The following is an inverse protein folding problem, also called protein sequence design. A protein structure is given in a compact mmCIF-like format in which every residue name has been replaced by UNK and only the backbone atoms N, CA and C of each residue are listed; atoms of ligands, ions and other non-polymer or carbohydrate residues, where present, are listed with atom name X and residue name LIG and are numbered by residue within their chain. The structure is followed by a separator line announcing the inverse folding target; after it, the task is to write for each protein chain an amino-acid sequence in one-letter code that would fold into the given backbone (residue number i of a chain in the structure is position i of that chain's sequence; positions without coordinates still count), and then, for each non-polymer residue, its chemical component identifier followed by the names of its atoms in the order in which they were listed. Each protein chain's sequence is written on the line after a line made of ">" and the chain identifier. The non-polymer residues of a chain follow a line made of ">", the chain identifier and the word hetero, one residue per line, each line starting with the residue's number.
data_IF_386358269680
#
_entry.id   IF_386358269680
#
_cell.length_a   1.000
_cell.length_b   1.000
_cell.length_c   1.000
_cell.angle_alpha   90.00
_cell.angle_beta   90.00
_cell.angle_gamma   90.00
#
_symmetry.space_group_name_H-M   'P 1'
#
loop_
_entity.id
_entity.type
_entity.pdbx_description
1 polymer ?
#
# COMPACT_ATOMS: atom_id res chain seq x y z
N UNK A 1 13.94 9.97 -22.34
CA UNK A 1 13.99 9.71 -20.76
C UNK A 1 12.95 8.91 -19.86
N UNK A 2 11.53 9.18 -19.81
CA UNK A 2 10.35 9.12 -19.75
C UNK A 2 9.96 7.90 -19.96
N UNK A 3 10.28 7.40 -21.16
CA UNK A 3 10.11 5.95 -21.92
C UNK A 3 10.73 4.97 -21.29
N UNK A 4 11.78 5.21 -21.19
CA UNK A 4 12.85 4.44 -19.97
C UNK A 4 12.57 3.71 -18.84
N UNK A 5 12.35 4.59 -17.76
CA UNK A 5 12.09 4.74 -16.79
C UNK A 5 10.78 4.12 -16.36
N UNK A 6 9.42 4.37 -17.28
CA UNK A 6 8.56 3.37 -17.52
C UNK A 6 8.68 1.82 -17.83
N UNK A 7 9.22 1.60 -18.84
CA UNK A 7 9.89 0.38 -18.65
C UNK A 7 10.66 -0.26 -17.47
N UNK A 8 11.83 0.03 -17.14
CA UNK A 8 12.18 0.17 -15.59
C UNK A 8 11.02 -0.51 -14.58
N UNK A 9 10.15 0.40 -14.61
CA UNK A 9 8.69 0.17 -13.28
C UNK A 9 8.39 -1.00 -14.18
N UNK A 10 8.02 -1.25 -14.91
CA UNK A 10 7.04 -2.14 -15.89
C UNK A 10 7.75 -3.46 -15.67
N UNK A 11 9.21 -3.48 -16.37
CA UNK A 11 10.01 -4.93 -15.77
C UNK A 11 10.41 -5.40 -14.26
N UNK A 12 10.27 -4.34 -13.21
CA UNK A 12 10.63 -3.98 -12.10
C UNK A 12 9.11 -5.52 -11.67
N UNK A 13 7.93 -4.43 -11.84
CA UNK A 13 6.71 -5.15 -11.28
C UNK A 13 6.43 -6.61 -11.69
N UNK A 14 6.68 -6.65 -13.52
CA UNK A 14 6.78 -8.23 -13.61
C UNK A 14 7.58 -9.11 -12.98
N UNK A 15 9.11 -8.64 -12.50
CA UNK A 15 9.95 -9.71 -11.93
C UNK A 15 8.92 -10.17 -10.43
N UNK A 16 8.40 -8.86 -9.54
CA UNK A 16 7.93 -8.84 -8.58
C UNK A 16 6.51 -9.61 -8.63
N UNK A 17 5.56 -10.05 -9.76
CA UNK A 17 4.53 -10.54 -9.90
C UNK A 17 5.12 -11.97 -10.58
N UNK A 18 6.04 -12.31 -11.09
CA UNK A 18 6.53 -13.39 -11.02
C UNK A 18 6.65 -14.47 -10.00
N UNK A 19 8.29 -13.40 -8.94
CA UNK A 19 8.53 -14.26 -8.06
C UNK A 19 7.36 -14.56 -6.57
N UNK A 20 6.64 -13.47 -7.10
CA UNK A 20 5.20 -13.43 -5.83
C UNK A 20 4.36 -14.44 -5.96
N UNK A 21 3.97 -14.66 -7.44
CA UNK A 21 2.85 -15.54 -8.05
C UNK A 21 3.57 -17.04 -8.00
N UNK A 22 5.07 -17.26 -7.75
CA UNK A 22 5.73 -18.80 -7.52
C UNK A 22 5.31 -18.96 -6.16
N UNK A 23 5.45 -17.96 -5.77
CA UNK A 23 5.75 -17.68 -3.73
C UNK A 23 4.50 -18.49 -3.30
N UNK A 24 3.11 -17.66 -3.94
CA UNK A 24 1.76 -17.96 -3.45
C UNK A 24 1.66 -19.19 -3.67
N UNK A 25 1.98 -19.77 -4.97
CA UNK A 25 1.42 -21.14 -5.65
C UNK A 25 2.29 -22.30 -4.80
N UNK A 26 3.40 -22.06 -4.38
CA UNK A 26 4.71 -22.88 -3.41
C UNK A 26 3.63 -22.82 -1.84
N UNK A 27 2.85 -21.64 -1.61
CA UNK A 27 1.23 -21.70 -0.31
C UNK A 27 0.70 -22.17 -0.34
N UNK A 28 0.01 -22.60 -1.26
CA UNK A 28 -1.53 -23.12 -2.23
C UNK A 28 -2.31 -23.57 -0.68
N UNK A 29 -1.85 -24.09 0.07
CA UNK A 29 -2.72 -25.04 1.34
C UNK A 29 -2.03 -24.22 2.76
N UNK A 30 -1.65 -23.20 2.65
CA UNK A 30 -0.79 -22.84 4.37
C UNK A 30 -1.14 -21.82 4.52
N UNK A 31 -1.00 -22.00 5.60
CA UNK A 31 -1.67 -20.52 6.57
C UNK A 31 -0.59 -18.89 6.31
N UNK A 32 -0.97 -17.60 6.01
CA UNK A 32 -0.11 -16.87 5.56
C UNK A 32 0.40 -17.18 3.84
N UNK A 33 -0.78 -17.67 3.03
CA UNK A 33 -0.47 -17.50 1.45
C UNK A 33 -1.12 -16.30 1.01
N UNK A 34 -1.94 -15.41 1.69
CA UNK A 34 -2.28 -14.53 1.51
C UNK A 34 -1.16 -13.09 1.50
N UNK A 35 0.21 -13.34 1.85
CA UNK A 35 0.58 -12.16 1.91
C UNK A 35 1.65 -12.04 0.25
N UNK A 36 1.88 -13.17 0.28
CA UNK A 36 2.49 -13.60 -1.41
C UNK A 36 1.44 -13.28 -2.40
N UNK A 37 0.79 -13.88 -1.61
CA UNK A 37 -1.09 -13.20 -3.24
C UNK A 37 -1.22 -12.38 -3.27
N UNK A 38 -1.42 -11.06 -2.32
CA UNK A 38 -1.93 -9.91 -1.91
C UNK A 38 -0.49 -9.03 -2.60
N UNK A 39 1.16 -9.32 -2.38
CA UNK A 39 1.97 -8.51 -2.94
C UNK A 39 2.44 -9.12 -4.30
N UNK A 40 1.72 -10.40 -4.69
CA UNK A 40 1.10 -10.70 -6.41
C UNK A 40 0.21 -9.84 -6.90
N UNK A 41 -0.82 -9.04 -6.23
CA UNK A 41 -1.94 -8.78 -7.10
C UNK A 41 -1.50 -7.45 -7.15
N UNK A 42 -0.47 -6.91 -6.13
CA UNK A 42 -0.13 -5.49 -6.19
C UNK A 42 0.79 -5.11 -7.79
N UNK A 43 1.56 -5.82 -7.47
CA UNK A 43 2.56 -5.84 -8.27
C UNK A 43 1.98 -6.32 -9.71
N UNK A 44 0.93 -7.38 -10.30
CA UNK A 44 0.15 -7.57 -11.45
C UNK A 44 -0.21 -5.72 -11.69
N UNK A 45 -0.97 -5.42 -10.81
CA UNK A 45 -2.06 -4.52 -11.04
C UNK A 45 -0.94 -2.83 -11.52
N UNK A 46 -0.12 -2.66 -10.78
CA UNK A 46 1.18 -2.07 -11.52
C UNK A 46 1.78 -1.97 -12.73
N UNK A 47 2.10 -3.66 -12.82
CA UNK A 47 2.98 -3.63 -13.87
C UNK A 47 1.51 -3.66 -15.03
N UNK A 48 0.18 -3.73 -14.85
CA UNK A 48 -0.49 -3.17 -16.02
C UNK A 48 -0.77 -2.03 -16.45
N UNK A 49 -0.45 -1.16 -15.34
CA UNK A 49 -0.74 0.35 -15.48
C UNK A 49 0.78 0.94 -16.41
N UNK A 50 1.69 0.33 -15.46
CA UNK A 50 2.86 0.84 -16.53
C UNK A 50 2.79 0.51 -17.64
N UNK A 51 2.17 -0.94 -18.74
CA UNK A 51 2.30 -1.19 -19.70
C UNK A 51 1.34 -0.04 -19.94
N UNK A 52 -0.04 0.73 -19.44
CA UNK A 52 -0.92 1.54 -20.26
C UNK A 52 0.03 3.05 -20.67
N UNK A 53 1.00 3.39 -19.34
CA UNK A 53 1.60 4.09 -19.11
C UNK A 53 2.48 4.57 -20.78
N UNK A 54 3.24 3.36 -20.95
CA UNK A 54 3.70 2.77 -22.34
C UNK A 54 3.80 2.85 -23.25
N UNK A 55 1.99 2.57 -23.41
CA UNK A 55 1.46 2.22 -24.88
C UNK A 55 0.80 3.83 -24.81
N UNK A 56 1.25 4.39 -24.03
CA UNK A 56 0.21 6.36 -23.79
C UNK A 56 -1.58 5.84 -23.74
N UNK A 57 -1.74 5.10 -23.35
CA UNK A 57 -3.05 4.68 -23.76
C UNK A 57 -3.85 5.28 -21.93
N UNK A 58 -3.02 5.91 -21.01
CA UNK A 58 -3.41 6.58 -19.47
C UNK A 58 -2.38 7.67 -19.45
N UNK A 59 -1.77 8.28 -20.67
CA UNK A 59 -1.27 9.60 -20.56
C UNK A 59 -2.01 10.59 -21.50
N UNK A 60 -2.08 11.55 -20.88
CA UNK A 60 -2.62 12.84 -21.74
C UNK A 60 -1.88 14.22 -21.38
N UNK A 61 -2.05 15.06 -22.11
CA UNK A 61 -1.61 16.67 -21.85
C UNK A 61 -2.63 17.29 -21.29
N UNK A 62 -2.99 17.96 -19.95
CA UNK A 62 -3.81 18.67 -19.21
C UNK A 62 -2.78 20.01 -18.78
N UNK A 63 -3.68 20.96 -19.08
CA UNK A 63 -3.22 22.34 -18.28
C UNK A 63 -1.50 22.87 -19.21
N UNK A 64 -1.82 22.06 -20.13
CA UNK A 64 0.08 22.08 -21.16
C UNK A 64 0.98 21.50 -20.31
N UNK A 65 0.38 20.06 -19.59
CA UNK A 65 1.79 19.53 -18.70
C UNK A 65 0.92 18.02 -18.93
N UNK A 66 2.29 17.16 -19.52
CA UNK A 66 1.59 15.32 -19.52
C UNK A 66 1.76 15.39 -18.10
N UNK A 67 -0.23 14.76 -18.25
CA UNK A 67 -0.47 14.15 -16.84
C UNK A 67 -0.43 12.43 -16.85
N UNK A 68 0.49 11.74 -16.22
CA UNK A 68 0.11 10.11 -16.05
C UNK A 68 -0.69 9.79 -15.57
N UNK A 69 -2.12 10.15 -15.79
CA UNK A 69 -3.18 9.29 -14.60
C UNK A 69 -3.44 8.34 -14.47
N UNK A 70 -2.69 7.64 -15.28
CA UNK A 70 -2.82 5.83 -14.95
C UNK A 70 -1.75 5.59 -13.46
N UNK A 71 -1.09 6.04 -12.87
CA UNK A 71 -0.80 6.36 -11.93
C UNK A 71 -1.33 6.44 -10.69
N UNK A 72 -2.77 7.19 -10.54
CA UNK A 72 -4.07 7.50 -10.03
C UNK A 72 -4.44 6.15 -9.81
N UNK A 73 -5.07 5.41 -10.94
CA UNK A 73 -5.73 3.78 -11.20
C UNK A 73 -4.53 2.96 -10.46
N UNK A 74 -3.54 3.15 -10.58
CA UNK A 74 -2.38 2.24 -10.13
C UNK A 74 -2.70 2.65 -7.82
N UNK A 75 -1.98 3.52 -7.55
CA UNK A 75 -2.46 3.90 -6.42
C UNK A 75 -3.50 3.39 -5.62
N UNK A 76 -4.57 4.13 -6.21
CA UNK A 76 -6.46 3.89 -5.47
C UNK A 76 -6.48 2.34 -5.34
N UNK A 77 -5.81 1.14 -6.13
CA UNK A 77 -5.97 -0.04 -5.36
C UNK A 77 -4.50 -0.81 -5.20
N UNK A 78 -3.46 0.33 -5.27
CA UNK A 78 -2.09 -0.52 -4.38
C UNK A 78 -1.82 -0.11 -3.16
N UNK A 79 -2.46 1.38 -3.19
CA UNK A 79 -1.66 1.86 -1.72
C UNK A 79 -2.93 1.54 -0.47
N UNK A 80 -4.22 0.99 -0.81
CA UNK A 80 -5.21 0.80 0.51
C UNK A 80 -4.60 -0.84 0.74
N UNK A 81 -4.57 -2.03 -0.51
CA UNK A 81 -3.57 -3.17 -0.14
C UNK A 81 -2.63 -2.72 0.58
N UNK A 82 -1.31 -2.33 0.35
CA UNK A 82 -0.01 -2.40 1.52
C UNK A 82 -0.43 -1.78 2.92
N UNK A 83 -1.97 -0.98 2.96
CA UNK A 83 -2.16 -0.55 4.27
C UNK A 83 -3.24 -1.95 4.86
N UNK A 84 -3.82 -2.51 4.60
CA UNK A 84 -4.50 -3.83 4.74
C UNK A 84 -3.17 -4.48 5.11
N UNK A 85 -2.50 -5.09 4.21
CA UNK A 85 -1.05 -5.71 4.27
C UNK A 85 -0.70 -5.88 5.85
N UNK A 86 -0.07 -4.36 5.92
CA UNK A 86 0.18 -3.70 7.50
C UNK A 86 -0.95 -4.15 8.65
N UNK A 87 -2.11 -4.06 8.20
CA UNK A 87 -2.98 -3.95 9.38
C UNK A 87 -2.91 -5.64 9.52
N UNK A 88 -3.51 -5.83 8.78
CA UNK A 88 -3.10 -8.02 8.94
C UNK A 88 -1.91 -8.21 9.81
N UNK A 89 -0.71 -7.62 9.22
CA UNK A 89 0.03 -8.05 10.20
C UNK A 89 0.51 -7.15 11.80
N UNK A 90 -0.51 -6.50 11.91
CA UNK A 90 -0.51 -5.73 13.12
C UNK A 90 -1.51 -6.46 14.10
N UNK A 91 -2.30 -7.31 13.34
CA UNK A 91 -3.52 -7.37 13.99
C UNK A 91 -4.40 -6.65 14.31
N UNK A 92 -4.52 -5.76 13.60
CA UNK A 92 -5.86 -4.52 14.21
C UNK A 92 -7.38 -5.16 13.66
N UNK A 93 -7.92 -3.70 13.87
CA UNK A 93 -9.86 -4.35 13.77
C UNK A 93 -10.23 -3.95 12.25
N UNK A 94 -10.71 -5.25 11.52
CA UNK A 94 -10.88 -4.92 10.35
C UNK A 94 -11.50 -3.65 10.15
N UNK A 95 -12.31 -2.57 10.77
CA UNK A 95 -13.04 -1.17 10.49
C UNK A 95 -12.19 -0.64 10.92
N UNK A 96 -11.05 -0.93 11.51
CA UNK A 96 -9.81 0.62 11.52
C UNK A 96 -8.91 0.46 10.04
N UNK A 97 -8.69 -0.91 9.62
CA UNK A 97 -8.24 -0.73 8.78
C UNK A 97 -8.96 -0.13 7.20
N UNK A 98 -10.13 -0.51 7.53
CA UNK A 98 -11.17 -0.30 6.44
C UNK A 98 -11.14 1.46 6.79
N UNK A 99 -10.95 2.35 7.40
CA UNK A 99 -10.78 3.43 7.50
C UNK A 99 -9.95 4.03 7.26
N UNK A 100 -8.70 3.57 7.48
CA UNK A 100 -7.63 3.69 6.99
C UNK A 100 -7.60 3.40 5.43
N UNK A 101 -8.34 2.68 4.92
CA UNK A 101 -8.03 2.23 3.79
C UNK A 101 -9.02 3.02 2.73
N UNK A 102 -10.14 3.84 3.55
CA UNK A 102 -11.10 4.47 3.16
C UNK A 102 -9.62 6.04 2.87
N UNK A 103 -9.69 6.75 4.08
CA UNK A 103 -8.65 8.08 3.58
C UNK A 103 -7.69 8.54 3.23
N UNK A 104 -7.03 6.15 2.55
CA UNK A 104 -5.99 6.70 1.55
C UNK A 104 -6.48 6.66 -0.11
N UNK A 105 -7.89 5.43 0.05
CA UNK A 105 -8.57 6.21 -0.99
C UNK A 105 -8.70 7.96 -1.72
N UNK A 106 -9.59 8.57 -0.27
CA UNK A 106 -9.85 9.89 -0.29
C UNK A 106 -8.27 10.65 -1.18
N UNK A 107 -7.07 10.11 -0.66
CA UNK A 107 -5.89 10.73 -0.49
C UNK A 107 -5.61 10.71 -2.25
N UNK A 108 -5.73 9.33 -2.64
CA UNK A 108 -5.09 9.45 -3.62
C UNK A 108 -6.54 9.81 -4.99
N UNK A 109 -7.67 9.93 -4.54
CA UNK A 109 -8.91 10.87 -5.65
C UNK A 109 -8.52 12.26 -5.64
N UNK A 110 -8.41 12.97 -4.49
CA UNK A 110 -8.00 14.33 -3.95
C UNK A 110 -6.43 14.73 -5.18
N UNK A 111 -5.55 13.84 -4.27
CA UNK A 111 -4.27 14.09 -5.47
C UNK A 111 -4.59 13.80 -7.01
N UNK A 112 -5.60 13.05 -7.73
CA UNK A 112 -6.09 13.16 -9.17
C UNK A 112 -6.45 14.41 -9.62
N UNK A 113 -7.37 14.76 -8.65
CA UNK A 113 -8.34 16.46 -8.91
C UNK A 113 -7.17 17.01 -8.83
N UNK A 114 -6.14 16.96 -7.86
CA UNK A 114 -5.29 18.28 -8.05
C UNK A 114 -4.26 18.09 -9.48
N UNK A 115 -4.20 16.37 -10.04
CA UNK A 115 -3.43 16.36 -10.95
C UNK A 115 -3.76 17.22 -12.35
N UNK A 116 -5.65 17.32 -12.76
CA UNK A 116 -5.97 17.79 -13.77
C UNK A 116 -6.25 19.53 -13.14
N UNK A 117 -6.25 19.34 -12.21
CA UNK A 117 -6.82 20.76 -12.13
C UNK A 117 -6.16 22.26 -11.98
N UNK A 118 -6.40 23.23 -12.77
CA UNK A 118 -5.18 24.40 -13.12
C UNK A 118 -4.77 25.11 -11.97
N UNK A 119 -3.84 25.41 -11.99
CA UNK A 119 -3.14 26.45 -10.97
C UNK A 119 -4.26 27.75 -10.84
N UNK A 120 -4.72 28.19 -9.73
CA UNK A 120 -3.92 28.30 -7.95
C UNK A 120 -4.99 26.74 -7.49
N UNK A 121 -5.78 25.74 -8.02
CA UNK A 121 -6.91 25.02 -7.25
C UNK A 121 -6.03 23.64 -7.36
N UNK A 122 -5.33 23.22 -8.01
CA UNK A 122 -3.92 22.17 -7.89
C UNK A 122 -3.26 22.01 -6.78
N UNK A 123 -2.91 23.12 -6.17
CA UNK A 123 -2.42 23.25 -5.22
C UNK A 123 -3.57 22.89 -3.05
N UNK A 124 -4.39 23.75 -3.71
CA UNK A 124 -5.57 23.37 -2.38
C UNK A 124 -5.62 22.15 -2.42
N UNK A 125 -6.14 21.37 -3.62
CA UNK A 125 -6.28 19.36 -3.65
C UNK A 125 -4.69 18.94 -3.34
N UNK A 126 -3.78 19.59 -3.73
CA UNK A 126 -2.47 18.67 -2.84
C UNK A 126 -2.52 18.85 -1.52
N UNK A 127 -2.89 20.10 -0.78
CA UNK A 127 -2.96 20.06 0.84
C UNK A 127 -4.03 19.38 1.38
N UNK A 128 -5.50 19.68 0.56
CA UNK A 128 -6.28 18.51 1.00
C UNK A 128 -5.47 16.97 1.35
N UNK A 129 -4.93 16.52 -0.17
CA UNK A 129 -4.54 15.19 0.05
C UNK A 129 -3.73 14.99 0.83
N UNK A 130 -2.62 15.60 1.46
CA UNK A 130 -1.61 15.76 1.92
C UNK A 130 -2.15 15.79 3.34
N UNK A 131 -2.89 16.39 3.62
CA UNK A 131 -4.15 16.37 5.08
C UNK A 131 -4.44 14.99 5.42
N UNK A 132 -5.06 14.21 4.39
CA UNK A 132 -5.39 12.57 4.54
C UNK A 132 -3.87 11.65 4.59
N UNK A 133 -2.67 12.27 4.12
CA UNK A 133 -1.85 11.30 4.03
C UNK A 133 -0.97 11.64 5.26
N UNK A 134 -1.16 13.15 6.20
CA UNK A 134 -0.73 13.08 7.51
C UNK A 134 -1.62 12.29 8.43
N UNK A 135 -3.16 11.95 8.23
CA UNK A 135 -3.76 11.36 9.38
C UNK A 135 -3.52 9.71 8.75
N UNK A 136 -3.54 9.31 7.63
CA UNK A 136 -2.52 7.77 8.10
C UNK A 136 -1.15 7.55 8.25
N UNK A 137 -0.72 8.89 7.95
CA UNK A 137 0.92 8.35 9.22
C UNK A 137 0.13 8.54 10.29
N UNK A 138 -0.59 9.10 11.35
CA UNK A 138 -0.31 9.48 12.17
C UNK A 138 -1.11 8.01 13.01
N UNK A 139 -1.83 7.31 12.07
CA UNK A 139 -2.32 5.88 12.42
C UNK A 139 -1.37 4.93 12.65
N UNK A 140 -0.73 5.07 11.71
CA UNK A 140 0.61 3.74 11.29
C UNK A 140 1.56 3.80 12.52
N UNK A 141 1.73 5.66 13.23
CA UNK A 141 3.02 5.37 14.16
C UNK A 141 1.91 5.36 15.59
N UNK A 142 0.30 5.39 15.43
CA UNK A 142 -0.57 5.10 16.92
C UNK A 142 -1.00 3.98 16.59
N UNK A 143 -2.16 4.09 16.13
CA UNK A 143 -3.17 2.45 16.91
C UNK A 143 -2.82 0.99 15.75
N UNK A 144 -1.92 1.44 14.94
CA UNK A 144 -1.18 0.08 14.09
C UNK A 144 -0.12 -0.46 14.96
N UNK A 145 0.89 0.39 15.52
CA UNK A 145 1.83 0.49 16.03
C UNK A 145 1.51 0.44 17.36
N UNK A 146 0.32 0.30 18.22
CA UNK A 146 -0.05 0.20 19.76
C UNK A 146 -0.91 -1.20 19.44
N UNK A 147 -1.28 -1.93 17.88
CA UNK A 147 -1.59 -3.14 18.34
C UNK A 147 -0.61 -4.19 17.74
N UNK A 148 0.23 -4.10 16.65
CA UNK A 148 1.72 -4.75 16.68
C UNK A 148 2.42 -5.16 17.83
N UNK A 149 2.80 -4.20 18.90
CA UNK A 149 3.09 -4.30 20.20
C UNK A 149 2.53 -5.21 21.11
N UNK A 150 1.29 -5.43 20.64
CA UNK A 150 0.99 -6.90 21.21
C UNK A 150 1.10 -8.21 20.67
N UNK A 151 1.31 -8.47 19.61
CA UNK A 151 2.07 -9.68 18.72
C UNK A 151 2.82 -10.13 19.53
N UNK A 152 3.51 -11.13 18.84
CA UNK A 152 4.64 -12.02 19.48
C UNK A 152 5.96 -10.76 18.50
N UNK A 153 7.36 -10.76 19.47
CA UNK A 153 8.52 -9.94 19.41
C UNK A 153 8.50 -9.95 17.47
N UNK A 154 8.87 -11.13 17.10
CA UNK A 154 8.93 -11.50 15.48
C UNK A 154 8.22 -10.67 14.43
N UNK A 155 6.85 -10.72 15.03
CA UNK A 155 5.76 -10.17 13.90
C UNK A 155 5.93 -8.64 14.05
N UNK A 156 6.35 -7.87 15.49
CA UNK A 156 6.63 -6.47 15.96
C UNK A 156 7.32 -6.04 15.07
N UNK A 157 8.69 -7.00 15.03
CA UNK A 157 9.67 -6.90 14.31
C UNK A 157 9.49 -6.45 12.96
N UNK A 158 8.62 -7.33 12.07
CA UNK A 158 8.45 -7.21 10.83
C UNK A 158 7.26 -5.92 10.35
N UNK A 159 6.56 -5.64 11.67
CA UNK A 159 5.50 -4.50 11.21
C UNK A 159 6.36 -3.23 11.40
N UNK A 160 7.55 -3.43 12.74
CA UNK A 160 8.16 -2.02 12.35
C UNK A 160 8.63 -1.78 11.26
N UNK A 161 9.44 -2.80 10.91
CA UNK A 161 10.43 -2.84 9.49
C UNK A 161 9.59 -2.19 8.31
N UNK A 162 8.09 -2.99 8.22
CA UNK A 162 7.63 -2.26 6.73
C UNK A 162 6.62 -1.15 7.52
N UNK A 163 6.30 -0.62 8.04
CA UNK A 163 5.62 0.16 8.52
C UNK A 163 6.78 1.56 8.37
N UNK A 164 8.11 1.50 8.91
CA UNK A 164 9.04 2.76 8.77
C UNK A 164 9.55 2.77 6.74
N UNK A 165 9.53 1.43 6.55
CA UNK A 165 10.27 1.78 4.65
C UNK A 165 8.82 2.36 4.07
N UNK A 166 7.50 1.89 4.04
CA UNK A 166 6.26 2.70 3.82
C UNK A 166 6.08 4.03 4.63
N UNK A 167 6.20 4.44 5.14
CA UNK A 167 6.41 6.15 5.59
C UNK A 167 7.76 6.69 4.96
N UNK A 168 8.95 6.22 4.99
CA UNK A 168 9.82 6.62 4.47
C UNK A 168 9.68 6.93 2.92
N UNK A 169 9.27 5.74 1.95
CA UNK A 169 8.93 5.71 0.84
C UNK A 169 7.53 6.80 0.44
N UNK A 170 6.72 6.79 1.47
CA UNK A 170 5.24 7.63 0.99
C UNK A 170 5.19 8.99 1.07
N UNK A 171 6.65 9.51 2.28
CA UNK A 171 6.86 11.23 2.18
C UNK A 171 7.39 11.44 0.84
N UNK A 172 7.88 10.65 0.23
CA UNK A 172 8.76 11.08 -1.13
C UNK A 172 7.82 11.32 -2.34
N UNK A 173 6.24 10.84 -2.24
CA UNK A 173 5.44 11.25 -3.33
C UNK A 173 4.83 12.57 -3.52
N UNK A 174 4.36 12.94 -2.50
CA UNK A 174 3.99 14.35 -2.35
C UNK A 174 4.98 15.73 -2.35
N UNK A 175 6.05 15.17 -2.35
CA UNK A 175 7.79 15.96 -2.91
C UNK A 175 7.50 15.84 -4.11
N UNK A 176 7.69 14.50 -4.80
CA UNK A 176 8.12 14.40 -5.91
C UNK A 176 6.93 15.17 -6.72
N UNK A 177 5.31 15.00 -6.30
CA UNK A 177 4.79 16.42 -6.85
C UNK A 177 4.09 17.55 -6.69
N UNK A 178 4.75 17.58 -6.04
CA UNK A 178 4.72 19.07 -5.79
C UNK A 178 6.04 19.98 -6.20
N UNK A 179 7.03 18.87 -6.77
CA UNK A 179 8.67 19.55 -7.18
C UNK A 179 8.36 19.28 -8.76
N UNK A 180 6.92 18.63 -9.48
CA UNK A 180 7.08 17.46 -10.61
C UNK A 180 6.37 18.72 -11.28
N UNK A 181 5.80 18.12 -12.65
CA UNK A 181 4.86 18.74 -13.93
C UNK A 181 3.66 19.48 -12.69
N UNK A 182 2.99 18.86 -11.70
CA UNK A 182 1.96 19.19 -11.76
C UNK A 182 1.89 20.29 -10.50
N UNK A 183 2.80 20.41 -9.97
CA UNK A 183 3.14 21.57 -8.99
C UNK A 183 4.49 22.85 -9.50
N UNK A 184 4.64 22.91 -8.84
CA UNK A 184 6.08 23.92 -9.42
C UNK A 184 6.96 23.65 -10.60
N UNK A 185 6.90 22.80 -11.14
CA UNK A 185 7.83 22.60 -12.00
C UNK A 185 9.15 22.54 -12.06
N UNK A 186 9.71 21.99 -11.29
CA UNK A 186 11.02 21.96 -10.71
C UNK A 186 12.27 21.39 -11.02
N UNK A 187 11.46 19.96 -11.38
CA UNK A 187 11.82 18.86 -12.03
C UNK A 187 11.26 18.51 -13.21
N UNK A 188 12.09 18.03 -14.42
CA UNK A 188 11.23 17.64 -15.24
C UNK A 188 10.33 16.33 -15.25
N UNK A 189 9.71 15.97 -16.69
CA UNK A 189 8.42 15.00 -16.41
C UNK A 189 9.44 13.66 -16.56
N UNK A 190 10.54 13.41 -17.24
CA UNK A 190 11.70 12.73 -17.05
C UNK A 190 11.69 12.22 -15.72
N UNK A 191 12.62 13.27 -15.04
CA UNK A 191 12.74 12.91 -13.37
C UNK A 191 11.75 12.81 -12.80
N UNK A 192 10.75 12.93 -12.75
CA UNK A 192 9.56 13.09 -11.90
C UNK A 192 9.11 11.39 -12.42
N UNK A 193 8.98 10.78 -13.55
CA UNK A 193 8.58 9.24 -13.73
C UNK A 193 10.18 8.48 -13.22
N UNK A 194 11.28 9.05 -13.45
CA UNK A 194 12.22 8.24 -12.56
C UNK A 194 11.93 7.85 -10.72
N UNK A 195 11.97 9.21 -10.72
CA UNK A 195 11.23 8.70 -8.84
C UNK A 195 9.99 8.27 -8.25
N UNK A 196 9.35 8.66 -9.15
CA UNK A 196 7.61 7.22 -9.40
C UNK A 196 8.66 6.38 -9.31
N UNK A 197 8.89 5.77 -10.45
CA UNK A 197 9.34 4.52 -10.90
C UNK A 197 10.16 3.70 -9.77
N UNK A 198 11.26 4.19 -9.42
CA UNK A 198 11.96 4.10 -8.25
C UNK A 198 11.25 3.98 -6.77
N UNK A 199 10.88 4.59 -6.45
CA UNK A 199 9.51 4.83 -5.43
C UNK A 199 8.86 3.21 -5.27
N UNK A 200 7.87 3.23 -6.77
CA UNK A 200 6.78 2.54 -7.24
C UNK A 200 7.29 0.44 -6.66
N UNK A 201 9.15 0.70 -7.35
CA UNK A 201 9.36 -0.83 -7.60
C UNK A 201 9.71 -1.09 -5.76
N UNK A 202 10.39 -0.19 -5.17
CA UNK A 202 10.96 -0.27 -3.81
C UNK A 202 9.15 -0.15 -2.40
N UNK A 203 8.38 0.68 -2.81
CA UNK A 203 7.23 0.33 -2.22
C UNK A 203 6.76 -0.92 -1.81
N UNK A 204 6.14 -1.39 -3.82
CA UNK A 204 5.41 -2.54 -4.31
C UNK A 204 6.23 -3.85 -3.96
N UNK A 205 7.57 -3.66 -4.45
CA UNK A 205 8.51 -5.28 -5.15
C UNK A 205 9.40 -4.98 -3.87
N UNK A 206 9.97 -4.42 -3.04
CA UNK A 206 11.00 -4.01 -1.99
C UNK A 206 10.15 -4.44 -0.80
N UNK A 207 8.89 -4.01 -0.81
CA UNK A 207 8.23 -4.17 0.45
C UNK A 207 7.88 -5.63 0.46
N UNK A 208 6.95 -5.85 -0.46
CA UNK A 208 6.56 -7.48 -0.22
C UNK A 208 7.88 -8.93 -0.63
N UNK A 209 8.95 -8.27 -0.65
CA UNK A 209 10.35 -8.97 -0.42
C UNK A 209 10.24 -9.00 1.12
N UNK A 210 10.53 -8.28 1.60
CA UNK A 210 10.30 -8.01 3.01
C UNK A 210 9.39 -8.44 3.86
N UNK A 211 8.40 -8.32 3.61
CA UNK A 211 6.48 -9.58 3.74
C UNK A 211 7.48 -11.42 3.75
N UNK A 212 7.57 -11.62 2.70
CA UNK A 212 7.58 -13.06 1.97
C UNK A 212 9.10 -13.45 2.38
N UNK A 213 10.10 -12.80 3.26
CA UNK A 213 11.46 -12.98 3.75
C UNK A 213 10.89 -13.63 5.35
N UNK A 214 9.72 -13.10 6.00
CA UNK A 214 9.40 -12.91 7.36
C UNK A 214 9.83 -14.52 7.85
N UNK A 215 9.50 -15.55 7.07
CA UNK A 215 9.28 -16.88 6.99
C UNK A 215 7.87 -17.12 7.28
N UNK A 216 7.86 -18.68 6.75
CA UNK A 216 5.91 -19.02 6.83
C UNK A 216 5.53 -19.12 8.06
N UNK A 217 6.29 -19.13 8.94
CA UNK A 217 5.85 -19.53 10.52
C UNK A 217 5.08 -18.12 11.19
N UNK A 218 5.88 -17.16 10.65
CA UNK A 218 5.75 -15.63 11.62
C UNK A 218 4.49 -15.00 10.23
N UNK A 219 4.28 -15.66 8.81
CA UNK A 219 3.15 -15.37 8.11
C UNK A 219 2.15 -16.34 8.54
N UNK A 220 1.67 -17.34 9.12
CA UNK A 220 0.87 -18.34 9.25
C UNK A 220 0.66 -17.46 11.04
N UNK A 221 0.86 -17.35 11.49
CA UNK A 221 1.01 -16.24 12.98
C UNK A 221 0.39 -15.23 12.87
N UNK A 222 1.07 -14.37 11.54
CA UNK A 222 0.53 -12.71 11.58
C UNK A 222 -1.37 -12.98 10.91
N UNK A 223 -0.96 -14.28 9.71
CA UNK A 223 -2.34 -14.90 9.11
C UNK A 223 -3.98 -15.03 10.35
N UNK A 224 -3.68 -15.54 11.09
CA UNK A 224 -4.10 -16.21 12.35
C UNK A 224 -4.97 -15.01 13.27
N UNK A 225 -5.00 -13.49 13.34
CA UNK A 225 -5.14 -12.83 14.54
C UNK A 225 -7.01 -12.69 14.75
N UNK A 226 -7.34 -12.91 13.38
CA UNK A 226 -8.91 -13.21 13.29
C UNK A 226 -9.35 -14.07 14.18
N UNK A 227 -9.11 -15.40 13.79
CA UNK A 227 -9.41 -17.15 14.15
C UNK A 227 -9.43 -17.18 15.76
N UNK A 228 -8.11 -16.81 16.15
CA UNK A 228 -7.72 -16.45 17.36
C UNK A 228 -8.43 -15.97 18.33
N UNK A 229 -9.20 -14.95 18.25
CA UNK A 229 -10.05 -14.13 19.04
C UNK A 229 -11.21 -14.18 18.65
N UNK A 230 -11.97 -15.11 17.45
CA UNK A 230 -12.88 -15.61 17.24
C UNK A 230 -12.90 -16.68 18.33
N UNK A 231 -11.72 -17.73 18.06
CA UNK A 231 -12.10 -18.87 19.01
C UNK A 231 -11.96 -18.32 20.79
N UNK A 232 -10.85 -17.33 21.22
CA UNK A 232 -11.50 -16.71 22.09
C UNK A 232 -12.87 -16.63 22.63
N UNK A 233 -13.12 -15.75 22.16
CA UNK A 233 -14.39 -15.49 22.12
C UNK A 233 -15.38 -16.28 22.24
N UNK A 234 -15.66 -17.49 21.44
CA UNK A 234 -16.13 -18.17 21.30
C UNK A 234 -16.32 -19.24 22.25
N UNK A 235 -14.69 -19.33 23.43
CA UNK A 235 -14.77 -20.01 24.25
C UNK A 235 -14.94 -19.46 25.63
N UNK A 236 -14.89 -18.02 25.99
CA UNK A 236 -15.64 -17.24 26.55
C UNK A 236 -17.18 -17.53 26.75
N UNK A 237 -17.27 -17.08 25.89
CA UNK A 237 -19.18 -17.31 25.46
C UNK A 237 -19.42 -18.62 25.57
N UNK A 238 -19.11 -19.77 25.92
CA UNK A 238 -19.07 -21.20 26.01
C UNK A 238 -18.91 -21.13 27.78
N UNK A 239 -18.55 -21.18 28.38
CA UNK A 239 -17.68 -20.52 29.38
C UNK A 239 -18.95 -19.64 30.69
N UNK A 240 -19.36 -18.44 29.87
CA UNK A 240 -20.20 -17.64 30.31
C UNK A 240 -21.86 -18.61 30.44
N UNK A 241 -22.09 -19.10 29.43
CA UNK A 241 -23.34 -20.37 29.23
C UNK A 241 -23.31 -21.39 30.32
N UNK A 242 -22.09 -21.70 30.36
CA UNK A 242 -21.85 -23.25 31.43
C UNK A 242 -22.13 -22.52 32.94
N UNK A 243 -21.72 -21.62 33.22
CA UNK A 243 -21.99 -20.80 34.34
C UNK A 243 -23.06 -20.30 34.84
N UNK A 244 -23.67 -19.80 33.85
CA UNK A 244 -25.30 -19.41 33.99
C UNK A 244 -26.59 -20.12 33.73
N UNK A 245 -26.97 -21.38 34.08
CA UNK A 245 -27.68 -22.35 33.30
C UNK A 245 -29.09 -22.21 33.51
N UNK A 246 -29.16 -21.48 34.27
CA UNK A 246 -30.74 -20.39 34.94
C UNK A 246 -31.07 -19.21 34.59
N UNK A 247 -30.59 -18.60 33.12
CA UNK A 247 -31.88 -17.69 32.53
C UNK A 247 -32.26 -17.50 30.88
#
# INVERSE_FOLDING_TARGET
>A
MTQFWLWVGFIGMVIGCIYFGMKASAMRRREGMEFPLESFFITLWAAALYLTMILGETVTPINGQTVFWGRYIDWVVTTPLLLMELGVIAGLRPKLIAGVMGADIFMIVTGFIGAVEAPPYNYLWWLISTGSFLAILGSLLTEYSASAKRRNGRINSLFQTLRNILIVLWICYPIVWILGAEGFHVISVGWETLCYSVLDVCAKVGFGFVVVSAGNETLAQASNSDRIMETVHSYMQSEEREQSPYR
#
